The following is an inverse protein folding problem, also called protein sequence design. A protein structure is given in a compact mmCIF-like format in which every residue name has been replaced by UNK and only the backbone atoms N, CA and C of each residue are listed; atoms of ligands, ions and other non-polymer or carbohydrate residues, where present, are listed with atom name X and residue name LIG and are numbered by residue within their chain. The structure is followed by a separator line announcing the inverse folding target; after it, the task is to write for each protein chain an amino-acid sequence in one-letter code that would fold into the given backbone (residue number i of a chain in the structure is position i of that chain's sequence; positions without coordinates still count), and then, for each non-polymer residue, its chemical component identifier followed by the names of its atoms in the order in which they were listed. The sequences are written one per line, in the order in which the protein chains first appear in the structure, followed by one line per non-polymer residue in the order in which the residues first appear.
data_IF_661425290449
#
_entry.id   IF_661425290449
#
_cell.length_a   1.000
_cell.length_b   1.000
_cell.length_c   1.000
_cell.angle_alpha   90.00
_cell.angle_beta   90.00
_cell.angle_gamma   90.00
#
_symmetry.space_group_name_H-M   'P 1'
#
loop_
_entity.id
_entity.type
_entity.pdbx_description
1 polymer ?
#
# COMPACT_ATOMS: atom_id res chain seq x y z
N UNK A 1 -21.94 8.89 11.77
CA UNK A 1 -20.62 7.18 12.72
C UNK A 1 -19.78 7.62 12.99
N UNK A 2 -19.29 7.38 14.17
CA UNK A 2 -17.72 7.38 14.48
C UNK A 2 -16.95 7.25 13.78
N UNK A 3 -15.84 7.50 13.38
CA UNK A 3 -14.56 6.72 12.53
C UNK A 3 -13.63 6.30 13.34
N UNK A 4 -14.04 6.10 15.14
CA UNK A 4 -13.31 5.54 15.77
C UNK A 4 -14.08 3.91 16.32
N UNK A 5 -13.15 3.17 16.45
CA UNK A 5 -14.14 2.01 17.12
C UNK A 5 -12.54 1.13 18.13
N UNK A 6 -12.77 0.91 19.57
CA UNK A 6 -12.08 0.18 20.32
C UNK A 6 -12.43 -0.86 19.99
N UNK A 7 -11.38 -1.99 19.84
CA UNK A 7 -11.55 -3.00 19.05
C UNK A 7 -10.58 -4.37 20.47
N UNK A 8 -10.27 -3.53 20.73
CA UNK A 8 -10.20 -4.30 22.37
C UNK A 8 -9.87 -3.32 23.47
N UNK A 9 -9.42 -3.50 25.14
CA UNK A 9 -8.86 -2.81 26.07
C UNK A 9 -7.09 -2.09 26.10
N UNK A 10 -6.68 -2.29 24.67
CA UNK A 10 -5.38 -2.05 24.27
C UNK A 10 -4.92 -1.73 23.40
N UNK A 11 -6.24 -1.44 22.11
CA UNK A 11 -6.40 -0.82 21.21
C UNK A 11 -7.07 -0.40 20.62
N UNK A 12 -7.19 0.69 19.22
CA UNK A 12 -7.73 1.96 18.77
C UNK A 12 -7.64 2.02 17.53
N UNK A 13 -8.94 1.73 16.79
CA UNK A 13 -8.78 1.72 15.25
C UNK A 13 -9.55 3.38 14.98
N UNK A 14 -8.64 3.79 14.18
CA UNK A 14 -9.40 5.23 13.68
C UNK A 14 -9.23 4.97 12.01
N UNK A 15 -10.89 5.23 11.03
CA UNK A 15 -10.99 5.35 9.65
C UNK A 15 -11.05 6.51 8.78
N UNK A 16 -9.79 6.22 7.96
CA UNK A 16 -9.36 7.53 7.10
C UNK A 16 -9.60 6.99 5.79
N UNK A 17 -10.34 8.09 4.74
CA UNK A 17 -10.32 8.23 3.10
C UNK A 17 -9.38 7.58 2.52
N UNK A 18 -7.65 7.84 3.25
CA UNK A 18 -6.65 6.92 2.54
C UNK A 18 -5.49 7.18 3.90
N UNK A 19 -4.73 5.81 3.35
CA UNK A 19 -3.71 5.58 4.09
C UNK A 19 -2.37 6.93 4.44
N UNK A 20 -2.21 7.74 3.61
CA UNK A 20 -1.59 8.65 4.03
C UNK A 20 -2.00 9.67 4.21
N UNK A 21 -3.72 9.86 4.92
CA UNK A 21 -3.92 10.17 6.00
C UNK A 21 -4.00 9.87 7.69
N UNK A 22 -3.94 8.89 7.45
CA UNK A 22 -3.73 7.64 8.72
C UNK A 22 -2.16 8.12 9.01
N UNK A 23 -1.44 8.04 7.97
CA UNK A 23 0.06 8.65 8.46
C UNK A 23 0.75 9.72 8.94
N UNK A 24 0.22 10.51 8.26
CA UNK A 24 -0.25 12.20 8.68
C UNK A 24 -0.42 12.18 10.61
N UNK A 25 -2.07 11.38 11.04
CA UNK A 25 -2.55 11.15 12.37
C UNK A 25 -1.02 10.66 12.77
N UNK A 26 -0.46 9.32 12.25
CA UNK A 26 0.34 8.80 13.12
C UNK A 26 1.75 9.65 13.78
N UNK A 27 2.21 10.42 12.71
CA UNK A 27 3.31 11.01 12.94
C UNK A 27 3.05 12.19 13.80
N UNK A 28 2.02 12.72 13.60
CA UNK A 28 1.02 13.69 14.76
C UNK A 28 1.37 13.21 16.34
N UNK A 29 1.32 11.84 16.70
CA UNK A 29 0.80 10.74 17.45
C UNK A 29 2.09 10.84 17.91
N UNK A 30 3.51 10.59 17.22
CA UNK A 30 4.34 10.50 17.91
C UNK A 30 4.92 11.88 18.15
N UNK A 31 4.62 13.05 17.81
CA UNK A 31 5.32 14.53 17.96
C UNK A 31 5.89 15.18 16.91
N UNK A 32 6.01 14.23 15.80
CA UNK A 32 6.97 14.53 14.94
C UNK A 32 6.16 15.55 14.20
N UNK A 33 7.26 16.57 13.91
CA UNK A 33 7.08 17.85 13.40
C UNK A 33 8.42 18.69 12.75
N UNK A 34 8.09 19.54 12.38
CA UNK A 34 9.49 20.85 11.66
C UNK A 34 10.48 20.74 12.49
N UNK A 35 11.90 20.00 11.72
CA UNK A 35 12.93 20.10 12.03
C UNK A 35 13.22 18.51 12.46
N UNK A 36 11.96 17.69 12.82
CA UNK A 36 12.10 16.22 12.57
C UNK A 36 12.66 15.47 11.77
N UNK A 37 13.10 14.20 11.58
CA UNK A 37 13.73 13.26 11.07
C UNK A 37 13.08 12.14 11.06
N UNK A 38 11.96 11.70 9.89
CA UNK A 38 11.27 10.11 9.93
C UNK A 38 12.71 9.15 9.06
N UNK A 39 12.46 7.88 9.60
CA UNK A 39 13.42 7.18 8.87
C UNK A 39 12.47 6.04 7.75
N UNK A 40 12.31 5.88 7.15
CA UNK A 40 11.77 5.18 5.47
C UNK A 40 12.76 4.47 4.68
N UNK A 41 11.92 3.62 4.12
CA UNK A 41 12.63 3.13 2.81
C UNK A 41 12.39 4.02 1.52
N UNK A 42 13.99 3.48 1.28
CA UNK A 42 14.28 4.69 -0.43
C UNK A 42 13.04 3.74 -1.63
N UNK A 43 12.80 2.53 -1.10
CA UNK A 43 11.47 2.08 -1.73
C UNK A 43 10.67 2.06 -1.41
N UNK A 44 9.87 3.46 -1.99
CA UNK A 44 8.71 3.71 -1.15
C UNK A 44 8.04 4.94 -2.34
N UNK A 45 6.38 5.07 -1.98
CA UNK A 45 5.53 5.64 -2.83
C UNK A 45 5.17 7.39 -2.52
N UNK A 46 5.62 8.16 -3.37
CA UNK A 46 5.50 9.52 -3.50
C UNK A 46 4.41 10.01 -2.28
N UNK A 47 3.16 9.14 -2.49
CA UNK A 47 2.16 9.58 -0.86
C UNK A 47 2.91 9.57 -0.03
N UNK A 48 3.72 9.02 0.84
CA UNK A 48 4.74 9.07 1.92
C UNK A 48 5.27 10.09 2.27
N UNK A 49 6.14 10.25 1.45
CA UNK A 49 6.69 11.61 1.10
C UNK A 49 6.17 12.96 1.46
N UNK A 50 4.84 12.90 0.53
CA UNK A 50 3.92 13.69 0.77
C UNK A 50 3.33 13.72 2.43
N UNK A 51 3.14 12.71 3.33
CA UNK A 51 2.61 12.97 4.40
C UNK A 51 3.46 13.11 5.61
N UNK A 52 4.98 13.17 5.34
CA UNK A 52 6.31 13.17 6.17
C UNK A 52 6.20 15.28 5.84
N UNK A 53 6.28 15.21 4.70
CA UNK A 53 6.16 17.00 4.37
C UNK A 53 5.09 17.42 5.35
N UNK A 54 3.80 16.99 5.02
CA UNK A 54 2.46 17.75 5.68
C UNK A 54 2.80 18.14 7.24
N UNK A 55 3.11 16.94 8.02
CA UNK A 55 3.78 17.52 9.48
C UNK A 55 5.39 17.87 9.35
N UNK A 56 5.78 18.95 8.50
CA UNK A 56 7.21 19.80 8.76
C UNK A 56 8.11 18.87 8.56
N UNK A 57 8.38 17.32 8.61
CA UNK A 57 9.26 16.57 9.08
C UNK A 57 10.21 16.50 7.62
N UNK A 58 11.04 16.10 7.67
CA UNK A 58 12.25 15.65 6.47
C UNK A 58 12.17 13.92 6.62
N UNK A 59 12.36 13.10 5.31
CA UNK A 59 12.57 12.10 5.63
C UNK A 59 14.11 11.70 4.61
N UNK A 60 14.40 10.63 6.04
CA UNK A 60 15.73 9.78 6.17
C UNK A 60 15.73 8.28 5.15
N UNK A 61 16.34 8.14 4.34
CA UNK A 61 16.02 6.78 3.62
C UNK A 61 16.88 6.20 4.08
N UNK A 62 16.51 4.89 4.16
CA UNK A 62 17.47 3.60 4.07
C UNK A 62 16.96 2.43 2.90
N UNK A 63 17.85 1.28 2.52
CA UNK A 63 17.90 0.95 1.09
C UNK A 63 17.68 -0.34 1.74
N UNK A 64 16.75 -1.05 0.43
CA UNK A 64 16.05 -2.62 0.73
C UNK A 64 16.94 -3.15 -0.24
N UNK A 65 17.01 -4.73 -0.37
CA UNK A 65 18.02 -5.73 -0.83
C UNK A 65 17.03 -6.08 -1.61
N UNK A 66 17.03 -7.20 -3.09
CA UNK A 66 16.53 -7.85 -4.11
C UNK A 66 14.90 -8.23 -3.46
N UNK A 67 15.29 -9.06 -2.27
CA UNK A 67 14.09 -9.51 -1.65
C UNK A 67 13.50 -8.57 -0.83
N UNK A 68 13.52 -7.27 -0.95
CA UNK A 68 12.95 -6.50 -0.66
C UNK A 68 12.78 -6.26 1.27
N UNK A 69 13.87 -6.91 1.95
CA UNK A 69 14.67 -7.05 3.04
C UNK A 69 15.50 -5.82 3.58
N UNK A 70 15.26 -4.85 4.61
CA UNK A 70 16.44 -4.15 5.22
C UNK A 70 17.60 -4.85 5.83
N UNK A 71 18.64 -4.66 5.74
CA UNK A 71 19.68 -4.86 6.33
C UNK A 71 20.48 -3.94 7.31
N UNK A 72 20.50 -2.56 6.61
CA UNK A 72 21.50 -1.76 7.79
C UNK A 72 20.62 -0.06 7.81
N UNK A 73 20.73 0.58 8.79
CA UNK A 73 20.67 1.89 8.69
C UNK A 73 21.45 2.69 8.81
N UNK A 74 21.33 4.25 8.32
CA UNK A 74 22.00 5.32 8.76
C UNK A 74 22.46 5.52 10.06
N UNK A 75 23.94 5.28 10.27
CA UNK A 75 24.03 5.26 11.94
C UNK A 75 24.26 6.71 12.08
N UNK A 76 24.16 7.82 11.61
CA UNK A 76 24.36 8.97 12.58
C UNK A 76 23.54 10.38 12.69
N UNK A 77 21.70 10.04 12.30
CA UNK A 77 20.78 10.71 12.39
C UNK A 77 19.81 10.29 13.24
N UNK A 78 19.62 12.02 13.92
CA UNK A 78 18.62 11.40 15.20
C UNK A 78 17.85 11.47 14.29
N UNK A 79 16.34 10.31 14.32
CA UNK A 79 15.15 10.45 13.58
C UNK A 79 14.28 10.09 14.70
N UNK A 80 12.71 10.94 15.00
CA UNK A 80 11.80 10.31 15.93
C UNK A 80 10.65 9.27 15.54
N UNK A 81 11.02 9.07 14.02
CA UNK A 81 9.85 7.83 14.10
C UNK A 81 10.44 7.00 12.73
N UNK A 82 10.65 5.82 12.92
CA UNK A 82 10.94 4.89 11.59
C UNK A 82 9.29 4.17 10.98
N UNK A 83 9.52 4.20 9.46
CA UNK A 83 8.80 3.45 8.87
C UNK A 83 9.11 2.41 8.55
N UNK A 84 8.05 1.13 8.62
CA UNK A 84 8.85 -0.05 8.04
C UNK A 84 7.84 -0.94 7.21
N UNK A 85 7.96 -1.35 5.94
CA UNK A 85 6.84 -1.31 4.71
C UNK A 85 6.54 -3.27 4.72
N UNK A 86 5.34 -3.63 5.04
CA UNK A 86 4.71 -4.82 4.75
C UNK A 86 5.37 -4.85 3.43
N UNK A 87 6.14 -5.16 2.04
CA UNK A 87 5.74 -5.33 0.84
C UNK A 87 5.01 -6.17 0.22
N UNK A 88 3.84 -5.93 -0.42
CA UNK A 88 3.32 -6.61 -0.72
C UNK A 88 2.16 -7.68 -0.37
N UNK A 89 2.25 -7.26 1.15
CA UNK A 89 1.45 -8.35 1.68
C UNK A 89 2.49 -9.24 2.59
N UNK A 90 3.59 -9.15 2.21
CA UNK A 90 4.94 -10.18 3.31
C UNK A 90 5.15 -9.74 4.35
N UNK A 91 5.28 -10.17 5.61
CA UNK A 91 6.02 -9.58 6.79
C UNK A 91 7.41 -8.85 6.50
N UNK A 92 7.62 -8.01 6.83
CA UNK A 92 9.19 -8.07 7.03
C UNK A 92 9.90 -8.66 8.73
N UNK A 93 10.85 -8.73 8.56
CA UNK A 93 11.56 -9.02 9.83
C UNK A 93 11.31 -8.05 10.86
N UNK A 94 10.88 -8.12 11.82
CA UNK A 94 10.53 -6.82 13.07
C UNK A 94 11.65 -6.46 13.54
N UNK A 95 12.56 -7.79 13.88
CA UNK A 95 13.84 -7.67 15.18
C UNK A 95 15.17 -6.59 14.78
N UNK A 96 15.03 -5.98 13.19
CA UNK A 96 16.00 -5.04 13.07
C UNK A 96 15.74 -4.19 13.01
N UNK A 97 14.11 -3.69 13.00
CA UNK A 97 13.77 -2.53 13.25
C UNK A 97 13.40 -2.06 14.91
N UNK A 98 13.31 -3.29 15.88
CA UNK A 98 12.94 -2.95 16.91
C UNK A 98 14.33 -2.46 17.79
N UNK A 99 15.68 -3.07 17.25
CA UNK A 99 16.61 -3.13 17.65
C UNK A 99 17.17 -1.39 17.44
N UNK A 100 16.54 -0.76 15.52
CA UNK A 100 16.67 0.71 16.07
C UNK A 100 16.27 1.36 16.59
N UNK A 101 14.87 1.40 16.89
CA UNK A 101 13.73 1.97 17.19
C UNK A 101 14.38 2.04 18.94
N UNK A 102 15.33 0.81 19.51
CA UNK A 102 16.26 0.81 20.92
C UNK A 102 17.26 1.60 20.92
N UNK A 103 18.01 1.84 19.64
CA UNK A 103 19.13 2.43 19.78
C UNK A 103 18.76 4.17 19.53
N UNK A 104 17.15 4.37 18.55
CA UNK A 104 17.27 5.60 18.46
C UNK A 104 16.54 6.19 19.46
N UNK A 105 15.43 5.42 20.07
CA UNK A 105 14.66 6.33 21.12
C UNK A 105 13.14 6.40 20.18
N UNK A 106 13.41 6.04 18.60
CA UNK A 106 12.11 6.30 17.04
C UNK A 106 11.45 5.43 17.54
N UNK A 107 9.85 6.02 17.39
CA UNK A 107 8.81 5.22 17.79
C UNK A 107 8.73 4.59 16.19
N UNK A 108 8.32 3.00 16.29
CA UNK A 108 8.11 2.74 15.15
C UNK A 108 6.36 2.60 14.46
N UNK A 109 6.27 2.80 13.23
CA UNK A 109 5.18 2.93 12.11
C UNK A 109 5.31 1.41 11.41
N UNK A 110 4.29 0.72 11.88
CA UNK A 110 4.16 -0.28 10.60
C UNK A 110 3.34 0.30 9.25
N UNK A 111 3.86 0.50 8.10
CA UNK A 111 3.43 0.50 6.74
C UNK A 111 2.37 -0.69 6.28
N UNK A 112 1.61 -1.22 6.86
CA UNK A 112 0.81 -2.34 6.33
C UNK A 112 -0.42 -2.12 5.27
N UNK A 113 -0.01 -0.92 4.53
CA UNK A 113 -0.74 -0.87 3.41
C UNK A 113 -1.24 -1.74 2.05
N UNK A 114 -0.33 -2.55 2.10
CA UNK A 114 -0.14 -3.69 1.26
C UNK A 114 -0.89 -5.30 1.92
N UNK A 115 -0.77 -5.82 3.24
CA UNK A 115 -1.05 -6.84 3.83
C UNK A 115 -2.10 -6.58 4.83
N UNK A 116 -3.57 -5.68 4.05
CA UNK A 116 -4.54 -6.14 4.26
C UNK A 116 -5.06 -7.60 4.87
N UNK A 117 -5.64 -8.31 5.47
CA UNK A 117 -5.62 -9.89 5.80
C UNK A 117 -4.26 -10.41 5.83
N UNK A 118 -3.57 -10.28 5.81
CA UNK A 118 -1.88 -11.25 5.95
C UNK A 118 -1.55 -11.16 7.42
N UNK A 119 -0.51 -12.32 8.36
CA UNK A 119 -0.39 -12.61 9.03
C UNK A 119 1.49 -12.54 8.88
N UNK A 120 2.14 -12.73 10.00
CA UNK A 120 3.36 -13.17 10.25
C UNK A 120 3.67 -14.65 10.20
N UNK A 121 4.84 -15.05 10.51
CA UNK A 121 5.14 -16.93 10.50
C UNK A 121 4.64 -17.04 11.62
N UNK A 122 4.62 -16.36 12.85
CA UNK A 122 3.88 -16.81 14.23
C UNK A 122 2.38 -16.32 14.58
N UNK A 123 1.68 -15.95 13.46
CA UNK A 123 0.14 -15.62 13.61
C UNK A 123 -0.51 -14.58 14.05
N UNK A 124 0.96 -13.73 13.92
CA UNK A 124 0.34 -12.08 14.51
C UNK A 124 -0.39 -10.86 13.48
N UNK A 125 -1.00 -10.28 13.08
CA UNK A 125 -1.75 -9.72 11.99
C UNK A 125 -0.66 -8.66 11.91
N UNK A 126 -0.55 -8.52 10.32
CA UNK A 126 0.00 -7.58 10.12
C UNK A 126 -0.60 -6.29 10.24
N UNK A 127 0.17 -5.12 10.27
CA UNK A 127 -0.50 -3.90 11.65
C UNK A 127 -0.80 -3.88 12.92
N UNK A 128 -0.48 -5.04 13.66
CA UNK A 128 -0.57 -5.16 14.92
C UNK A 128 0.92 -5.55 15.82
N UNK A 129 1.82 -4.86 14.82
CA UNK A 129 3.05 -5.30 15.21
C UNK A 129 4.05 -4.01 15.97
N UNK A 130 3.69 -3.17 15.47
CA UNK A 130 4.13 -2.21 16.13
C UNK A 130 3.20 -0.78 16.70
N UNK A 131 3.64 -0.23 17.54
CA UNK A 131 2.80 1.18 18.54
C UNK A 131 1.50 1.57 17.68
N UNK A 132 2.21 1.81 16.34
CA UNK A 132 1.48 2.28 15.28
C UNK A 132 1.15 1.89 13.76
N UNK A 133 0.17 2.05 13.44
CA UNK A 133 0.49 1.13 11.87
C UNK A 133 -0.63 1.89 11.62
N UNK A 134 -0.89 1.65 9.88
CA UNK A 134 -1.46 1.80 8.63
C UNK A 134 -1.76 0.97 7.52
N UNK A 135 -3.08 0.89 7.22
CA UNK A 135 -3.69 0.09 6.51
C UNK A 135 -4.52 0.27 5.48
N UNK A 136 -4.19 0.47 4.21
CA UNK A 136 -4.58 0.82 3.06
C UNK A 136 -6.12 -0.39 2.30
N UNK A 137 -7.17 -0.57 2.52
CA UNK A 137 -8.15 -1.26 2.39
C UNK A 137 -8.70 -1.33 1.20
N UNK A 138 -9.01 -0.23 0.50
CA UNK A 138 -8.84 0.17 -0.94
C UNK A 138 -8.22 -0.07 -1.78
N UNK A 139 -6.51 -0.82 -1.64
CA UNK A 139 -5.66 -1.24 -2.34
C UNK A 139 -5.58 -3.07 -2.23
N UNK A 140 -6.58 -3.97 -1.33
CA UNK A 140 -6.75 -5.09 -1.30
C UNK A 140 -8.32 -5.05 -1.83
N UNK A 141 -9.41 -3.98 -1.33
CA UNK A 141 -11.01 -4.45 -2.03
C UNK A 141 -10.75 -3.11 -2.82
N UNK A 142 -12.03 -3.87 -4.14
CA UNK A 142 -12.46 -2.95 -4.31
C UNK A 142 -13.28 -1.84 -4.07
N UNK A 143 -12.82 -0.66 -3.52
CA UNK A 143 -13.89 0.21 -2.77
C UNK A 143 -12.93 1.20 -3.26
N UNK A 144 -13.52 2.79 -3.35
CA UNK A 144 -13.09 4.08 -3.44
C UNK A 144 -11.91 4.86 -2.27
N UNK A 145 -12.38 4.07 -1.11
CA UNK A 145 -11.74 5.04 -0.55
C UNK A 145 -12.04 3.82 0.96
N UNK A 146 -10.87 4.05 2.09
CA UNK A 146 -10.80 3.35 2.68
C UNK A 146 -9.61 2.56 3.66
N UNK A 147 -9.03 3.53 4.36
CA UNK A 147 -7.81 3.21 5.35
C UNK A 147 -7.71 3.13 6.63
N UNK A 148 -7.16 2.86 7.50
CA UNK A 148 -7.10 2.89 8.82
C UNK A 148 -5.32 3.07 9.75
N UNK A 149 -5.85 3.94 10.50
CA UNK A 149 -4.73 4.10 11.46
C UNK A 149 -5.39 3.06 12.86
N UNK A 150 -4.40 1.94 13.43
CA UNK A 150 -4.69 1.78 13.95
C UNK A 150 -3.18 1.68 15.54
N UNK A 151 -3.97 2.01 16.88
CA UNK A 151 -3.16 2.58 17.46
C UNK A 151 -2.77 1.00 18.55
N UNK A 152 -1.63 0.76 18.41
CA UNK A 152 -1.43 -0.33 19.50
C UNK A 152 -1.46 -0.71 20.45
N UNK A 153 -0.66 0.55 20.91
CA UNK A 153 -0.24 0.82 22.49
C UNK A 153 -1.00 2.23 22.74
N UNK A 154 -1.73 1.92 23.15
CA UNK A 154 -2.88 3.03 23.59
C UNK A 154 -2.64 3.99 24.98
N UNK A 155 -1.51 3.44 25.79
CA UNK A 155 -1.03 3.61 26.80
C UNK A 155 0.44 4.72 26.48
N UNK A 156 0.52 4.74 25.64
CA UNK A 156 1.60 5.29 24.72
C UNK A 156 1.42 6.25 23.96
N UNK A 157 0.04 6.06 23.60
CA UNK A 157 -0.59 7.14 22.49
C UNK A 157 -1.96 7.22 23.33
N UNK A 158 -2.78 7.97 24.19
CA UNK A 158 -4.05 7.85 24.42
C UNK A 158 -4.43 9.02 23.06
N UNK A 159 -6.01 8.40 23.08
CA UNK A 159 -6.35 8.52 22.04
C UNK A 159 -8.01 9.35 22.20
N UNK A 160 -8.48 10.25 22.26
CA UNK A 160 -9.73 10.62 21.96
C UNK A 160 -10.22 10.30 21.21
N UNK A 161 -12.19 9.83 20.97
CA UNK A 161 -12.96 9.83 20.00
C UNK A 161 -13.06 10.91 18.91
N UNK A 162 -12.45 10.44 17.77
CA UNK A 162 -12.30 11.25 16.35
C UNK A 162 -13.25 11.29 15.49
N UNK A 163 -14.28 12.80 15.07
CA UNK A 163 -15.06 12.41 14.27
C UNK A 163 -14.59 13.63 13.27
N UNK A 164 -14.14 12.92 11.65
CA UNK A 164 -13.82 13.33 10.45
C UNK A 164 -14.89 13.67 9.50
N UNK A 165 -14.93 14.64 8.83
CA UNK A 165 -15.83 14.89 8.00
C UNK A 165 -15.55 14.07 6.95
N UNK A 166 -17.06 13.90 6.29
CA UNK A 166 -16.85 12.60 5.40
C UNK A 166 -17.00 13.94 3.92
N UNK A 167 -15.85 14.09 3.48
CA UNK A 167 -15.86 14.48 1.85
C UNK A 167 -16.74 14.05 0.78
N UNK A 168 -18.10 14.09 0.53
CA UNK A 168 -18.84 13.72 0.04
C UNK A 168 -18.32 14.78 -1.92
N UNK A 169 -17.03 14.03 -2.02
CA UNK A 169 -16.42 13.95 -3.38
C UNK A 169 -16.76 13.30 -4.21
N UNK A 170 -18.31 13.86 -5.29
CA UNK A 170 -18.85 12.88 -6.36
C UNK A 170 -17.54 11.97 -7.09
N UNK A 171 -18.19 10.55 -6.30
CA UNK A 171 -17.67 9.52 -7.12
C UNK A 171 -17.40 9.86 -8.76
N UNK A 172 -16.16 9.73 -8.95
CA UNK A 172 -15.63 10.64 -10.69
C UNK A 172 -16.41 9.37 -11.28
N UNK A 173 -16.89 9.82 -12.34
CA UNK A 173 -17.87 9.44 -13.46
C UNK A 173 -17.25 7.60 -13.73
N UNK A 174 -15.71 7.76 -13.56
CA UNK A 174 -14.97 6.65 -14.16
C UNK A 174 -14.97 5.58 -13.49
N UNK A 175 -15.17 5.83 -11.91
CA UNK A 175 -15.52 4.49 -10.66
C UNK A 175 -16.52 4.67 -10.58
N UNK A 176 -17.68 5.18 -11.15
CA UNK A 176 -18.95 4.87 -11.38
C UNK A 176 -19.33 4.44 -12.03
N UNK A 177 -18.87 4.07 -13.37
CA UNK A 177 -18.91 3.76 -14.98
C UNK A 177 -18.13 1.49 -14.55
N UNK A 178 -17.31 2.03 -13.73
CA UNK A 178 -16.35 0.77 -13.14
C UNK A 178 -17.09 -0.09 -12.62
N UNK A 179 -17.79 0.83 -11.60
CA UNK A 179 -18.81 -0.25 -10.65
C UNK A 179 -20.18 -0.51 -11.61
N UNK A 180 -20.72 -0.12 -12.51
CA UNK A 180 -21.71 -0.50 -13.44
C UNK A 180 -21.37 -1.49 -14.43
N UNK A 181 -19.76 -1.23 -14.84
CA UNK A 181 -19.09 -2.80 -15.48
C UNK A 181 -19.07 -3.85 -15.22
N UNK A 182 -18.36 -3.92 -13.56
CA UNK A 182 -18.82 -5.01 -12.54
C UNK A 182 -19.80 -5.87 -12.51
N UNK A 183 -21.14 -4.91 -12.16
CA UNK A 183 -22.45 -5.06 -11.71
C UNK A 183 -22.40 -6.21 -12.92
N UNK A 184 -22.85 -5.61 -14.42
CA UNK A 184 -23.18 -6.09 -15.21
C UNK A 184 -21.96 -7.60 -15.46
N UNK A 185 -20.51 -7.35 -15.50
CA UNK A 185 -19.50 -8.33 -15.91
C UNK A 185 -20.24 -9.80 -15.05
N UNK A 186 -20.99 -9.21 -13.79
CA UNK A 186 -21.19 -10.38 -12.93
C UNK A 186 -22.30 -11.09 -13.05
N UNK A 187 -23.11 -10.15 -14.01
CA UNK A 187 -24.61 -10.28 -13.95
C UNK A 187 -24.88 -11.23 -15.46
N UNK A 188 -23.61 -11.13 -16.72
CA UNK A 188 -23.81 -11.29 -17.65
C UNK A 188 -22.90 -12.26 -18.17
N UNK A 189 -21.94 -13.10 -16.87
CA UNK A 189 -20.52 -13.73 -17.28
C UNK A 189 -19.38 -13.14 -18.56
N UNK A 190 -19.68 -11.76 -18.81
CA UNK A 190 -19.05 -11.31 -19.96
C UNK A 190 -17.67 -10.06 -19.26
N UNK A 191 -16.54 -10.33 -19.99
CA UNK A 191 -15.06 -9.98 -19.69
C UNK A 191 -15.27 -8.46 -19.70
N UNK A 192 -16.44 -7.45 -19.45
CA UNK A 192 -16.73 -6.23 -19.82
C UNK A 192 -15.57 -5.04 -19.67
N UNK A 193 -15.11 -4.85 -18.44
CA UNK A 193 -14.78 -4.82 -17.84
C UNK A 193 -12.48 -3.88 -18.68
N UNK A 194 -12.71 -5.84 -19.15
CA UNK A 194 -11.09 -6.12 -19.87
C UNK A 194 -11.28 -5.12 -20.49
N UNK A 195 -12.14 -4.83 -21.62
CA UNK A 195 -12.62 -3.97 -23.20
C UNK A 195 -12.60 -2.63 -22.33
N UNK A 196 -13.22 -2.25 -21.60
CA UNK A 196 -12.94 -0.39 -21.42
C UNK A 196 -11.91 -0.08 -20.80
N UNK A 197 -11.34 -1.01 -19.79
CA UNK A 197 -9.96 -0.61 -19.01
C UNK A 197 -8.52 -0.62 -21.09
N UNK A 198 -9.17 -1.99 -21.75
CA UNK A 198 -8.04 -1.69 -22.74
C UNK A 198 -8.20 -0.71 -23.65
N UNK A 199 -10.06 -0.33 -23.65
CA UNK A 199 -10.07 1.27 -24.88
C UNK A 199 -9.70 2.61 -23.91
N UNK A 200 -9.93 2.21 -22.38
CA UNK A 200 -8.89 3.53 -21.54
C UNK A 200 -7.50 3.77 -21.61
N UNK A 201 -6.70 2.84 -22.11
CA UNK A 201 -5.29 2.69 -22.42
C UNK A 201 -5.39 2.85 -23.37
N UNK A 202 -6.12 2.64 -24.49
CA UNK A 202 -5.43 2.64 -26.53
C UNK A 202 -5.77 3.87 -25.98
N UNK A 203 -7.02 5.08 -25.44
CA UNK A 203 -7.35 6.29 -25.76
C UNK A 203 -6.10 6.74 -25.02
N UNK A 204 -5.43 6.77 -23.74
CA UNK A 204 -4.55 7.60 -23.16
C UNK A 204 -3.11 7.40 -23.56
N UNK A 205 -2.68 6.29 -24.42
CA UNK A 205 -2.01 6.17 -25.21
C UNK A 205 -1.72 7.29 -26.67
N UNK A 206 -3.27 7.19 -26.91
CA UNK A 206 -3.13 7.74 -28.55
C UNK A 206 -2.53 9.68 -27.70
N UNK A 207 -3.63 9.65 -26.38
CA UNK A 207 -3.64 10.86 -26.23
C UNK A 207 -2.20 11.56 -25.50
N UNK A 208 -1.45 10.77 -24.44
CA UNK A 208 -0.18 11.34 -23.74
C UNK A 208 1.10 10.60 -23.96
N UNK A 209 1.01 9.88 -24.84
CA UNK A 209 1.91 8.85 -25.21
C UNK A 209 2.37 7.96 -24.46
N UNK A 210 2.00 7.67 -23.01
CA UNK A 210 2.13 6.87 -21.96
C UNK A 210 0.39 5.73 -21.71
N UNK A 211 0.65 4.90 -21.44
CA UNK A 211 -0.19 3.58 -20.62
C UNK A 211 -0.54 3.68 -19.58
N UNK A 212 0.72 4.50 -18.85
CA UNK A 212 0.14 4.52 -17.10
C UNK A 212 0.44 6.05 -16.99
N UNK A 213 -0.70 6.50 -15.63
CA UNK A 213 -0.98 7.69 -14.75
C UNK A 213 0.69 7.82 -14.39
N UNK A 214 1.14 9.36 -14.85
CA UNK A 214 2.03 9.58 -14.34
C UNK A 214 1.43 10.56 -12.80
N UNK A 215 2.16 10.28 -12.01
CA UNK A 215 2.23 11.56 -11.22
C UNK A 215 2.19 12.62 -11.31
N UNK A 216 1.87 13.48 -10.81
CA UNK A 216 2.31 15.01 -10.95
C UNK A 216 3.68 15.20 -10.08
N UNK A 217 4.42 15.93 -11.01
CA UNK A 217 5.78 16.19 -9.76
C UNK A 217 5.89 17.08 -8.51
N UNK A 218 4.69 17.52 -8.56
CA UNK A 218 3.94 17.79 -7.14
C UNK A 218 3.55 17.53 -5.89
N UNK A 219 3.42 15.47 -6.55
CA UNK A 219 2.62 14.92 -5.78
C UNK A 219 3.07 14.65 -4.12
N UNK A 220 4.45 15.01 -4.24
CA UNK A 220 5.60 15.63 -2.63
C UNK A 220 5.12 16.32 -1.90
N UNK A 221 4.62 17.29 -2.52
CA UNK A 221 4.59 18.57 -1.67
C UNK A 221 2.78 18.92 -1.72
N UNK A 222 1.95 18.14 -1.76
CA UNK A 222 0.42 18.08 -1.71
C UNK A 222 0.55 18.17 0.34
N UNK A 223 -0.33 18.75 0.40
CA UNK A 223 -0.78 19.42 1.51
C UNK A 223 -1.93 18.18 2.02
N UNK A 224 -1.74 16.83 2.74
CA UNK A 224 -3.22 16.14 2.69
C UNK A 224 -3.67 16.68 4.35
N UNK A 225 -4.98 16.39 3.72
CA UNK A 225 -6.45 16.81 4.41
C UNK A 225 -6.77 15.91 4.96
N UNK A 226 -7.14 15.53 6.47
CA UNK A 226 -8.09 14.32 6.91
C UNK A 226 -9.37 14.63 6.69
N UNK A 227 -9.72 13.12 6.42
CA UNK A 227 -11.00 12.88 5.66
C UNK A 227 -11.86 11.54 6.01
N UNK A 228 -12.73 11.31 6.63
CA UNK A 228 -13.13 10.49 6.63
C UNK A 228 -13.77 9.01 5.59
N UNK A 229 -13.66 8.18 5.70
CA UNK A 229 -14.56 6.97 4.49
C UNK A 229 -15.52 7.25 4.21
N UNK A 230 -16.20 7.17 2.82
CA UNK A 230 -17.38 7.12 2.64
C UNK A 230 -18.33 5.89 3.43
N UNK A 231 -19.47 6.16 3.59
CA UNK A 231 -20.38 4.78 4.61
C UNK A 231 -20.32 3.98 3.05
N UNK A 232 -20.23 4.06 1.94
CA UNK A 232 -20.75 2.63 0.86
C UNK A 232 -19.27 1.56 0.93
N UNK A 233 -18.19 2.36 1.19
CA UNK A 233 -16.66 2.21 1.49
C UNK A 233 -16.75 1.06 2.61
N UNK A 234 -17.42 1.87 4.10
CA UNK A 234 -17.12 1.03 5.66
C UNK A 234 -18.43 0.07 5.60
N UNK A 235 -20.06 0.02 4.72
CA UNK A 235 -20.58 -1.40 4.15
C UNK A 235 -19.76 -2.59 3.62
N UNK A 236 -19.23 -2.05 2.45
CA UNK A 236 -18.19 -3.54 1.90
C UNK A 236 -16.98 -3.58 2.76
N UNK A 237 -16.53 -3.10 3.64
CA UNK A 237 -15.42 -3.77 4.45
C UNK A 237 -16.40 -4.51 5.54
N UNK A 238 -17.25 -3.90 5.96
CA UNK A 238 -17.97 -4.79 7.28
C UNK A 238 -18.93 -6.05 6.79
N UNK A 239 -18.83 -6.02 5.69
CA UNK A 239 -19.68 -7.50 4.43
C UNK A 239 -18.87 -7.80 3.81
N UNK A 240 -17.66 -7.98 4.29
CA UNK A 240 -16.36 -9.17 3.53
C UNK A 240 -16.49 -9.88 3.88
N UNK A 241 -16.81 -11.19 2.86
CA UNK A 241 -15.91 -12.64 3.23
C UNK A 241 -14.54 -12.33 2.90
N UNK A 242 -13.73 -12.25 4.35
CA UNK A 242 -12.52 -12.40 4.22
C UNK A 242 -11.94 -13.62 3.84
N UNK A 243 -12.33 -14.65 4.22
CA UNK A 243 -11.72 -16.15 3.53
C UNK A 243 -11.80 -15.99 2.37
N UNK A 244 -13.02 -15.75 1.61
CA UNK A 244 -13.05 -15.97 0.61
C UNK A 244 -11.84 -14.74 -0.60
N UNK A 245 -11.82 -13.80 -0.02
CA UNK A 245 -10.52 -12.85 -0.48
C UNK A 245 -9.32 -13.47 -0.51
N UNK A 246 -9.24 -13.73 1.04
CA UNK A 246 -7.76 -14.77 1.04
C UNK A 246 -7.60 -15.48 0.08
N UNK A 247 -8.26 -16.68 -0.44
CA UNK A 247 -8.23 -18.06 -1.30
C UNK A 247 -8.67 -17.09 -2.59
N UNK A 248 -9.21 -16.03 -3.33
CA UNK A 248 -8.93 -15.75 -4.17
C UNK A 248 -7.63 -14.84 -4.76
N UNK A 249 -6.96 -14.34 -3.35
CA UNK A 249 -5.92 -14.17 -3.81
C UNK A 249 -4.53 -14.40 -3.86
N UNK A 250 -4.54 -15.81 -2.88
CA UNK A 250 -3.87 -16.87 -2.92
C UNK A 250 -3.98 -17.79 -4.29
N UNK A 251 -4.70 -17.86 -5.09
CA UNK A 251 -5.31 -18.60 -5.86
C UNK A 251 -4.47 -17.69 -7.43
N UNK A 252 -5.08 -16.10 -7.09
CA UNK A 252 -4.24 -15.68 -8.22
C UNK A 252 -2.55 -15.76 -8.56
N UNK A 253 -1.99 -15.85 -6.82
CA UNK A 253 -0.78 -15.85 -6.98
C UNK A 253 -0.08 -16.63 -7.49
N UNK A 254 -0.56 -18.34 -7.33
CA UNK A 254 -0.33 -19.16 -8.25
C UNK A 254 -0.14 -19.35 -9.04
N UNK A 255 -1.51 -18.88 -9.96
CA UNK A 255 -1.74 -18.86 -11.47
C UNK A 255 -0.99 -18.51 -11.69
N UNK A 256 -0.07 -16.48 -11.57
CA UNK A 256 0.59 -15.99 -11.66
C UNK A 256 1.81 -16.74 -12.41
N UNK A 257 2.27 -16.93 -10.65
CA UNK A 257 3.68 -18.05 -10.65
C UNK A 257 3.74 -18.90 -11.52
N UNK A 258 3.14 -19.56 -12.51
CA UNK A 258 2.93 -20.88 -12.78
C UNK A 258 3.25 -20.31 -14.61
N UNK A 259 2.17 -19.55 -14.76
CA UNK A 259 2.57 -18.71 -15.63
C UNK A 259 3.55 -17.64 -16.27
N UNK A 260 4.42 -17.18 -14.98
CA UNK A 260 5.64 -16.43 -15.24
C UNK A 260 7.12 -17.31 -15.65
N UNK A 261 6.64 -18.96 -15.02
CA UNK A 261 7.87 -19.73 -15.46
C UNK A 261 8.90 -19.32 -16.81
N UNK A 262 7.74 -19.51 -17.89
CA UNK A 262 7.94 -18.62 -19.44
C UNK A 262 8.52 -17.25 -19.27
N UNK A 263 8.59 -16.50 -18.97
CA UNK A 263 8.75 -15.27 -19.01
C UNK A 263 9.98 -14.85 -19.27
N UNK A 264 10.76 -15.17 -18.57
CA UNK A 264 12.21 -14.60 -17.80
C UNK A 264 11.83 -13.43 -16.88
N UNK A 265 10.45 -13.62 -16.41
CA UNK A 265 11.00 -12.56 -15.18
C UNK A 265 11.45 -13.62 -13.76
N UNK A 266 11.63 -12.40 -13.13
CA UNK A 266 12.48 -13.21 -11.47
C UNK A 266 11.67 -12.96 -10.90
N UNK A 267 10.86 -13.61 -9.85
CA UNK A 267 9.91 -13.52 -8.33
C UNK A 267 11.19 -12.44 -7.36
N UNK A 268 10.09 -11.97 -6.93
CA UNK A 268 10.80 -11.12 -5.94
C UNK A 268 10.98 -12.07 -4.83
N UNK A 269 9.74 -12.80 -4.46
CA UNK A 269 9.40 -13.95 -3.64
C UNK A 269 9.49 -14.86 -3.85
N UNK A 270 10.42 -15.89 -3.05
CA UNK A 270 10.51 -17.49 -3.80
C UNK A 270 9.85 -18.00 -3.31
N UNK A 271 8.79 -17.72 -1.97
CA UNK A 271 7.56 -18.68 -1.04
C UNK A 271 6.48 -17.57 -1.26
N UNK A 272 5.30 -18.08 -1.11
CA UNK A 272 4.33 -17.30 -0.45
C UNK A 272 3.68 -18.07 0.54
N UNK A 273 4.13 -17.39 1.82
CA UNK A 273 3.68 -18.05 3.23
C UNK A 273 2.37 -18.40 3.30
N UNK A 274 2.23 -19.25 4.09
CA UNK A 274 0.78 -20.11 4.31
C UNK A 274 -0.09 -18.76 4.90
N UNK A 275 0.30 -17.79 5.47
CA UNK A 275 -0.13 -16.73 6.41
C UNK A 275 -0.34 -15.55 5.68
N UNK A 276 0.49 -15.42 4.61
CA UNK A 276 0.10 -14.04 3.66
C UNK A 276 -0.95 -14.20 2.96
N UNK A 277 -1.40 -13.02 2.66
CA UNK A 277 -2.78 -12.31 1.52
C UNK A 277 -2.20 -11.79 0.55
N UNK A 278 -1.57 -11.98 -0.33
CA UNK A 278 -0.74 -11.30 -1.33
C UNK A 278 -1.56 -10.26 -2.07
N UNK A 279 -0.47 -8.72 -2.20
CA UNK A 279 -1.57 -8.12 -2.69
C UNK A 279 -1.45 -7.93 -4.31
N UNK A 280 -0.53 -8.42 -4.68
CA UNK A 280 -0.25 -8.85 -6.11
C UNK A 280 1.10 -9.49 -6.34
N UNK A 281 1.40 -9.74 -7.61
CA UNK A 281 2.44 -10.72 -7.70
C UNK A 281 3.59 -9.82 -8.09
N UNK A 282 4.66 -9.55 -7.23
CA UNK A 282 6.35 -8.25 -7.52
C UNK A 282 7.06 -9.39 -8.68
N UNK A 283 7.65 -8.98 -9.67
CA UNK A 283 8.84 -9.31 -10.00
C UNK A 283 9.53 -8.19 -10.63
N UNK A 284 11.04 -8.59 -11.10
CA UNK A 284 11.97 -7.55 -11.71
C UNK A 284 11.84 -8.42 -13.53
N UNK A 285 11.83 -7.39 -13.74
CA UNK A 285 12.25 -7.37 -15.32
C UNK A 285 12.22 -5.86 -15.91
N UNK A 286 12.71 -6.07 -17.70
CA UNK A 286 12.78 -5.27 -18.26
C UNK A 286 11.32 -4.62 -18.72
N UNK A 287 10.53 -4.16 -19.59
CA UNK A 287 9.92 -3.47 -20.61
C UNK A 287 9.28 -4.68 -21.53
N UNK A 288 10.42 -5.35 -21.85
CA UNK A 288 9.94 -6.82 -22.49
C UNK A 288 9.64 -7.81 -22.08
N UNK A 289 10.32 -8.12 -20.78
CA UNK A 289 9.55 -9.17 -19.80
C UNK A 289 8.48 -8.35 -19.31
N UNK A 290 8.36 -7.43 -18.84
CA UNK A 290 6.66 -6.83 -18.33
C UNK A 290 5.98 -6.64 -20.07
N UNK A 291 6.21 -6.31 -20.76
CA UNK A 291 4.96 -7.42 -22.07
C UNK A 291 4.78 -8.28 -22.17
N UNK A 292 5.49 -9.67 -21.73
CA UNK A 292 5.51 -10.61 -22.38
C UNK A 292 4.13 -11.44 -20.89
N UNK A 293 4.83 -11.10 -19.80
CA UNK A 293 3.69 -11.14 -17.89
C UNK A 293 2.44 -10.30 -18.87
N UNK A 294 2.32 -9.27 -19.64
CA UNK A 294 0.91 -9.11 -19.75
C UNK A 294 0.23 -10.14 -20.54
N UNK A 295 0.79 -10.20 -21.71
CA UNK A 295 0.68 -11.39 -22.10
C UNK A 295 0.37 -12.48 -21.83
N UNK A 296 0.71 -13.08 -20.96
CA UNK A 296 0.48 -14.22 -20.38
C UNK A 296 -0.70 -14.31 -19.16
N UNK A 297 -0.33 -13.12 -18.15
CA UNK A 297 -1.70 -13.24 -17.56
C UNK A 297 -2.97 -12.59 -18.00
N UNK A 298 -2.90 -12.21 -19.42
CA UNK A 298 -4.14 -11.33 -19.98
C UNK A 298 -5.79 -11.90 -19.48
N UNK A 299 -5.37 -13.36 -19.50
CA UNK A 299 -6.91 -14.11 -19.02
C UNK A 299 -7.19 -14.09 -17.74
N UNK A 300 -6.18 -13.93 -16.75
CA UNK A 300 -6.47 -13.95 -15.35
C UNK A 300 -7.53 -12.05 -15.31
N UNK A 301 -7.68 -11.44 -15.93
CA UNK A 301 -8.17 -10.16 -15.82
C UNK A 301 -7.07 -9.28 -14.53
N UNK A 302 -5.72 -9.33 -14.41
CA UNK A 302 -5.16 -8.50 -13.67
C UNK A 302 -4.13 -8.03 -14.48
N UNK A 303 -3.80 -6.73 -13.45
CA UNK A 303 -3.13 -5.49 -14.52
C UNK A 303 -1.90 -5.44 -13.80
N UNK A 304 -0.53 -5.54 -15.36
CA UNK A 304 0.80 -5.06 -14.72
C UNK A 304 1.30 -4.03 -14.40
N UNK A 305 1.70 -3.37 -13.50
CA UNK A 305 2.27 -2.22 -13.47
C UNK A 305 3.60 -1.74 -13.18
N UNK A 306 4.19 -1.09 -13.98
CA UNK A 306 5.49 -0.36 -12.49
C UNK A 306 5.39 -0.15 -11.40
N UNK A 307 6.20 -0.46 -10.38
CA UNK A 307 5.73 -0.23 -8.93
C UNK A 307 7.50 -0.22 -8.34
N UNK A 308 7.52 0.93 -7.19
CA UNK A 308 6.12 1.93 -7.29
C UNK A 308 7.01 3.22 -7.96
N UNK A 309 6.19 4.43 -7.84
CA UNK A 309 6.67 5.40 -8.33
C UNK A 309 7.43 6.09 -7.10
N UNK A 310 9.34 6.26 -7.44
CA UNK A 310 9.84 6.74 -6.46
C UNK A 310 9.50 7.97 -6.27
N UNK A 311 10.23 8.30 -5.05
CA UNK A 311 10.04 9.70 -4.31
C UNK A 311 11.15 10.36 -5.24
N UNK A 312 11.65 11.90 -5.69
CA UNK A 312 12.36 12.57 -7.13
C UNK A 312 13.55 12.20 -6.14
N UNK A 313 13.82 12.55 -5.01
CA UNK A 313 15.36 12.48 -4.39
C UNK A 313 16.13 11.19 -4.29
N UNK A 314 15.44 10.37 -4.65
CA UNK A 314 15.73 8.62 -5.14
C UNK A 314 15.71 8.32 -6.41
N UNK A 315 15.02 8.70 -7.15
CA UNK A 315 14.72 8.15 -8.75
C UNK A 315 16.04 8.53 -9.29
N UNK A 316 17.06 9.37 -9.36
CA UNK A 316 18.17 9.29 -10.03
C UNK A 316 19.51 8.68 -9.58
N UNK A 317 19.12 8.06 -8.55
CA UNK A 317 20.48 7.14 -7.95
C UNK A 317 19.95 5.82 -7.51
N UNK A 318 18.42 5.73 -7.75
CA UNK A 318 17.77 4.39 -7.42
C UNK A 318 18.83 3.18 -7.60
N UNK A 319 18.63 1.77 -6.69
CA UNK A 319 19.92 0.69 -7.18
C UNK A 319 18.59 0.31 -8.13
N UNK A 320 19.65 -0.63 -9.29
CA UNK A 320 18.98 -1.27 -10.12
C UNK A 320 17.40 -2.30 -10.31
N UNK A 321 17.61 -2.66 -8.98
CA UNK A 321 16.41 -3.07 -8.85
C UNK A 321 15.25 -2.47 -8.55
N UNK A 322 14.95 -1.57 -7.79
CA UNK A 322 13.72 -0.52 -7.96
C UNK A 322 13.31 -0.17 -9.38
N UNK A 323 14.64 0.25 -10.36
CA UNK A 323 13.61 0.65 -11.22
C UNK A 323 13.15 -0.32 -12.35
N UNK A 324 13.59 -1.55 -11.93
CA UNK A 324 13.09 -3.14 -12.73
C UNK A 324 11.57 -4.01 -11.94
N UNK A 325 11.08 -3.52 -10.93
CA UNK A 325 10.13 -4.35 -10.64
C UNK A 325 9.06 -3.43 -10.75
N UNK A 326 8.29 -4.74 -11.07
CA UNK A 326 6.84 -4.44 -11.88
C UNK A 326 5.76 -5.73 -10.56
N UNK A 327 4.12 -5.26 -10.92
CA UNK A 327 3.67 -5.99 -9.92
C UNK A 327 2.60 -6.17 -10.66
N UNK A 328 1.93 -7.58 -10.93
CA UNK A 328 1.08 -8.49 -11.67
C UNK A 328 0.09 -7.95 -10.32
N UNK A 329 -1.14 -6.50 -10.20
CA UNK A 329 -2.25 -6.18 -9.37
C UNK A 329 -3.06 -7.19 -9.67
N UNK A 330 -3.89 -7.37 -8.19
CA UNK A 330 -4.92 -8.47 -7.76
C UNK A 330 -6.61 -7.75 -7.84
N UNK A 331 -6.17 -6.23 -8.12
CA UNK A 331 -7.33 -5.36 -7.77
C UNK A 331 -8.19 -5.69 -8.83
#
# INVERSE_FOLDING_TARGET
MSTTTNTSNNSCTRFYAFARQALVEALKLTNVGTGDYVLIPSLICRDVIASIHTVGATPIFYEVDTKLRTFSFPSDVAVKAIIFVNYFGFAQDLEIFERESLRTGAVLIEDNAHGYLSFDDVGNMLGSRAPLSITSMRKTLRISDGAELRINDVKQFPVAPLQLPIVQRSLGFRFRAQQILLTIENLLHLPLLRFSQAAVRLIRRIVTGSSLPTSSDNSENENIVSTGPRDSSMRKINALDTRCEIERRRNLYSKVETKLLSSGASSVFEILPENCTPYGFPFFGDESVARKVRRLTRSLGVEVIRWPELPTSVELNAPAHYTTLWLVNFL
#
